data_IF_762128099867
#
_entry.id   IF_762128099867
#
_cell.length_a   1.000
_cell.length_b   1.000
_cell.length_c   1.000
_cell.angle_alpha   90.00
_cell.angle_beta   90.00
_cell.angle_gamma   90.00
#
_symmetry.space_group_name_H-M   'P 1'
#
loop_
_entity.id
_entity.type
_entity.pdbx_description
1 polymer ?
#
# COMPACT_ATOMS: atom_id res chain seq x y z
N UNK A 1 1.18 12.45 -7.18
CA UNK A 1 -0.06 11.80 -6.06
C UNK A 1 -0.14 10.76 -5.39
N UNK A 2 -0.97 10.21 -4.11
CA UNK A 2 -0.24 9.35 -3.26
C UNK A 2 0.43 8.01 -3.78
N UNK A 3 0.33 7.74 -4.18
CA UNK A 3 0.48 6.58 -5.19
C UNK A 3 1.80 6.63 -6.11
N UNK A 4 2.31 7.80 -5.69
CA UNK A 4 3.23 8.09 -6.35
C UNK A 4 4.65 8.24 -5.25
N UNK A 5 3.88 8.64 -4.73
CA UNK A 5 4.83 8.65 -2.82
C UNK A 5 5.23 7.42 -2.42
N UNK A 6 4.14 6.15 -2.49
CA UNK A 6 4.68 4.47 -2.37
C UNK A 6 5.56 4.29 -3.47
N UNK A 7 4.99 4.59 -4.58
CA UNK A 7 6.70 4.30 -6.11
C UNK A 7 8.10 4.65 -5.24
N UNK A 8 8.26 5.54 -4.60
CA UNK A 8 9.50 6.37 -3.63
C UNK A 8 9.63 5.72 -2.66
N UNK A 9 8.65 4.68 -1.85
CA UNK A 9 9.06 4.38 -0.32
C UNK A 9 8.39 5.10 0.20
N UNK A 10 7.58 6.10 0.07
CA UNK A 10 6.35 6.36 1.35
C UNK A 10 6.67 6.70 2.25
N UNK A 11 5.80 7.35 3.20
CA UNK A 11 5.51 7.74 4.57
C UNK A 11 4.88 6.74 5.55
N UNK A 12 5.13 7.00 6.43
CA UNK A 12 4.57 5.96 7.55
C UNK A 12 2.89 5.91 7.10
N UNK A 13 2.63 7.71 7.25
CA UNK A 13 1.07 7.97 6.98
C UNK A 13 0.21 7.46 5.25
N UNK A 14 1.02 7.06 4.41
CA UNK A 14 0.59 7.18 3.29
C UNK A 14 0.31 5.53 3.60
N UNK A 15 1.03 4.75 4.26
CA UNK A 15 0.53 3.30 4.54
C UNK A 15 -1.12 3.13 5.27
N UNK A 16 -0.81 4.07 6.25
CA UNK A 16 -2.12 4.20 6.98
C UNK A 16 -3.37 4.52 6.39
N UNK A 17 -3.24 5.53 5.29
CA UNK A 17 -4.03 5.93 4.15
C UNK A 17 -4.44 4.52 3.37
N UNK A 18 -3.41 3.98 2.70
CA UNK A 18 -3.63 2.70 2.09
C UNK A 18 -4.28 1.72 2.81
N UNK A 19 -3.79 1.32 4.09
CA UNK A 19 -4.89 0.33 4.95
C UNK A 19 -6.14 0.73 4.95
N UNK A 20 -6.52 2.22 5.30
CA UNK A 20 -8.22 2.53 5.54
C UNK A 20 -9.00 2.09 4.21
N UNK A 21 -7.91 2.49 3.17
CA UNK A 21 -8.22 1.92 1.56
C UNK A 21 -8.96 0.31 1.12
N UNK A 22 -8.02 -0.18 1.68
CA UNK A 22 -8.24 -1.37 1.68
C UNK A 22 -9.53 -1.93 2.22
N UNK A 23 -9.99 -1.54 3.33
CA UNK A 23 -11.57 -1.77 3.79
C UNK A 23 -13.15 -1.62 2.95
N UNK A 24 -12.56 -0.35 1.49
CA UNK A 24 -13.43 -0.15 0.48
C UNK A 24 -13.02 -0.74 -0.87
N UNK A 25 -11.49 -0.87 -0.97
CA UNK A 25 -10.50 -1.35 -2.30
C UNK A 25 -9.36 -2.55 -2.29
N UNK A 26 -9.62 -2.98 -3.50
CA UNK A 26 -8.62 -4.09 -3.37
C UNK A 26 -7.44 -3.41 -3.51
N UNK A 27 -6.18 -3.83 -3.73
CA UNK A 27 -4.71 -3.44 -4.15
C UNK A 27 -4.84 -3.38 -5.42
N UNK A 28 -5.39 -4.26 -6.27
CA UNK A 28 -5.68 -5.10 -7.40
C UNK A 28 -5.71 -3.28 -8.06
N UNK A 29 -7.83 -3.12 -7.64
CA UNK A 29 -8.19 -2.07 -7.82
C UNK A 29 -7.61 -0.39 -7.77
N UNK A 30 -6.27 -0.19 -6.88
CA UNK A 30 -5.46 0.80 -6.80
C UNK A 30 -4.70 0.38 -7.63
N UNK A 31 -4.33 -0.71 -8.24
CA UNK A 31 -2.80 -0.45 -9.12
C UNK A 31 -3.61 -0.05 -10.50
N UNK A 32 -4.66 -0.85 -10.57
CA UNK A 32 -5.44 -0.59 -11.94
C UNK A 32 -5.94 1.27 -11.99
N UNK A 33 -6.43 1.97 -11.20
CA UNK A 33 -6.44 3.38 -11.31
C UNK A 33 -5.18 4.17 -11.61
N UNK A 34 -3.71 3.54 -11.44
CA UNK A 34 -2.72 4.45 -11.08
C UNK A 34 -2.68 3.89 -12.70
N UNK A 35 -2.52 2.87 -13.26
CA UNK A 35 -2.05 2.21 -14.62
C UNK A 35 -3.49 3.35 -15.40
N UNK A 36 -4.18 3.20 -14.93
CA UNK A 36 -5.17 4.43 -15.54
C UNK A 36 -4.79 5.61 -15.99
N UNK A 37 -4.29 6.55 -14.79
CA UNK A 37 -3.43 7.76 -14.76
C UNK A 37 -2.57 8.09 -14.87
N UNK A 38 -1.71 6.85 -15.25
CA UNK A 38 -0.21 7.01 -15.26
C UNK A 38 0.49 6.08 -16.62
N UNK A 39 -0.37 6.19 -17.27
CA UNK A 39 0.16 4.75 -18.81
C UNK A 39 1.57 4.75 -18.53
N UNK A 40 2.29 5.33 -18.87
CA UNK A 40 3.90 5.75 -19.30
C UNK A 40 4.91 5.58 -17.91
N UNK A 41 4.36 5.85 -16.74
CA UNK A 41 5.30 5.24 -15.65
C UNK A 41 4.58 4.59 -14.48
N UNK A 42 3.66 3.90 -15.27
CA UNK A 42 3.14 2.43 -14.03
C UNK A 42 4.04 1.90 -14.42
N UNK A 43 4.47 0.84 -13.15
CA UNK A 43 5.47 -0.59 -13.36
C UNK A 43 5.14 -0.52 -12.08
N UNK A 44 3.79 -2.00 -12.55
CA UNK A 44 3.13 -2.34 -11.12
C UNK A 44 3.96 -3.41 -10.15
N UNK A 45 5.18 -4.20 -10.83
CA UNK A 45 5.92 -5.00 -10.05
C UNK A 45 6.17 -3.98 -8.97
N UNK A 46 7.27 -2.92 -9.04
CA UNK A 46 7.13 -1.88 -8.30
C UNK A 46 6.68 -1.28 -7.33
N UNK A 47 5.27 -1.05 -7.68
CA UNK A 47 4.19 -0.75 -7.01
C UNK A 47 4.19 -2.09 -5.94
N UNK A 48 3.71 -3.21 -6.34
CA UNK A 48 3.96 -4.14 -5.52
C UNK A 48 4.81 -4.30 -4.53
N UNK A 49 6.13 -4.18 -4.61
CA UNK A 49 7.80 -4.34 -3.99
C UNK A 49 7.62 -3.41 -2.94
N UNK A 50 6.92 -2.12 -3.09
CA UNK A 50 6.73 -0.54 -2.53
C UNK A 50 5.60 -0.85 -0.96
N UNK A 51 4.90 -1.67 -1.59
CA UNK A 51 3.52 -1.81 -0.79
C UNK A 51 4.13 -2.68 0.42
N UNK A 52 5.01 -3.49 0.43
CA UNK A 52 5.80 -4.26 1.55
C UNK A 52 6.99 -4.06 1.96
N UNK A 53 7.46 -3.00 1.64
CA UNK A 53 8.51 -1.79 1.82
C UNK A 53 8.32 -0.74 2.82
N UNK A 54 8.53 -1.36 4.12
CA UNK A 54 7.92 -0.82 5.11
C UNK A 54 9.56 0.13 5.45
N UNK A 55 10.56 0.06 4.94
CA UNK A 55 12.18 0.26 5.21
C UNK A 55 12.02 1.85 5.73
N UNK A 56 11.40 2.97 4.96
CA UNK A 56 11.74 4.27 5.10
C UNK A 56 10.43 4.81 6.36
N UNK A 57 9.43 3.93 5.92
CA UNK A 57 8.63 4.33 6.88
C UNK A 57 8.47 4.01 8.48
N UNK A 58 9.05 2.86 8.54
CA UNK A 58 9.91 2.71 10.55
C UNK A 58 10.28 3.50 10.79
N UNK A 59 11.45 4.51 9.81
CA UNK A 59 12.37 5.32 10.39
C UNK A 59 11.49 6.67 10.61
N UNK A 60 10.19 6.51 10.04
CA UNK A 60 9.30 7.96 10.16
C UNK A 60 8.14 7.86 11.63
N UNK A 61 8.15 9.34 11.39
CA UNK A 61 7.76 9.50 12.96
C UNK A 61 6.12 8.91 13.50
N UNK A 62 5.71 8.48 14.16
CA UNK A 62 4.62 7.44 14.49
C UNK A 62 3.46 8.49 14.30
N UNK A 63 2.25 8.92 13.66
CA UNK A 63 1.35 9.39 13.26
C UNK A 63 0.47 9.30 14.67
N UNK A 64 -0.21 9.98 15.15
CA UNK A 64 -1.12 10.07 16.33
C UNK A 64 -2.57 9.67 16.05
N UNK A 65 -2.63 8.08 15.49
CA UNK A 65 -3.80 7.23 15.51
C UNK A 65 -4.89 7.38 16.43
N UNK A 66 -5.83 8.06 15.59
CA UNK A 66 -7.42 7.94 16.45
C UNK A 66 -8.60 7.04 16.76
N UNK A 67 -8.15 5.90 15.67
CA UNK A 67 -8.61 4.36 15.55
C UNK A 67 -7.78 3.58 16.58
N UNK A 68 -6.76 4.10 17.15
CA UNK A 68 -6.44 3.24 18.23
C UNK A 68 -5.52 1.76 17.57
N UNK A 69 -4.99 1.68 16.67
CA UNK A 69 -4.14 0.75 15.65
C UNK A 69 -2.70 1.18 15.99
N UNK A 70 -2.40 -0.27 15.72
CA UNK A 70 -0.81 0.19 15.58
C UNK A 70 0.31 -0.26 14.65
N UNK A 71 1.12 0.20 14.37
CA UNK A 71 1.81 0.10 13.07
C UNK A 71 2.19 -1.38 12.82
N UNK A 72 2.55 -2.07 13.73
CA UNK A 72 3.13 -3.69 13.20
C UNK A 72 1.57 -4.25 12.70
N UNK A 73 0.59 -4.12 12.84
CA UNK A 73 -0.31 -5.02 12.74
C UNK A 73 -1.18 -3.87 10.99
N UNK A 74 -0.89 -2.79 10.89
CA UNK A 74 -1.03 -2.54 9.88
C UNK A 74 0.27 -3.13 8.28
N UNK A 75 1.06 -3.41 9.20
CA UNK A 75 2.20 -3.84 8.27
C UNK A 75 1.53 -5.30 7.71
N UNK A 76 0.74 -6.36 8.87
CA UNK A 76 0.52 -7.38 8.68
C UNK A 76 -0.85 -7.33 7.57
N UNK A 77 -1.53 -6.61 7.65
CA UNK A 77 -2.57 -6.55 7.17
C UNK A 77 -2.36 -5.95 5.64
N UNK A 78 -1.30 -5.43 5.41
CA UNK A 78 -1.49 -4.96 3.92
C UNK A 78 -0.35 -6.02 3.46
N UNK A 79 0.70 -7.14 3.95
CA UNK A 79 1.24 -7.95 3.07
C UNK A 79 0.02 -8.80 2.82
N UNK A 80 -0.87 -9.52 3.95
CA UNK A 80 -2.23 -10.46 3.47
C UNK A 80 -2.91 -9.93 2.59
N UNK A 81 -3.26 -8.46 2.48
CA UNK A 81 -3.79 -7.72 1.62
C UNK A 81 -3.27 -8.59 -0.30
N UNK A 82 -1.93 -8.25 -0.21
CA UNK A 82 -1.27 -8.79 -1.40
C UNK A 82 -1.11 -10.31 -1.51
N UNK A 83 -0.77 -10.96 -0.81
CA UNK A 83 -0.52 -12.24 -0.77
C UNK A 83 -1.71 -12.67 -1.39
N UNK A 84 -3.04 -12.19 -0.11
CA UNK A 84 -4.94 -13.29 -0.85
C UNK A 84 -5.36 -12.76 -2.41
N UNK A 85 -4.82 -11.34 -2.84
CA UNK A 85 -4.49 -10.90 -4.08
C UNK A 85 -4.19 -11.71 -5.12
N UNK A 86 -2.34 -12.69 -4.78
CA UNK A 86 -2.17 -13.49 -5.61
C UNK A 86 -2.58 -14.96 -5.83
N UNK A 87 -3.33 -15.21 -5.01
CA UNK A 87 -4.04 -16.91 -4.62
C UNK A 87 -5.80 -16.38 -5.69
N UNK A 88 -5.93 -15.38 -5.52
CA UNK A 88 -6.94 -15.25 -6.82
C UNK A 88 -6.46 -15.37 -8.62
N UNK A 89 -5.20 -15.67 -8.73
CA UNK A 89 -4.83 -15.62 -10.09
C UNK A 89 -4.57 -17.12 -10.18
N UNK A 90 -4.96 -18.50 -9.16
CA UNK A 90 -4.67 -19.82 -9.04
C UNK A 90 -6.10 -20.49 -9.80
N UNK A 91 -7.11 -20.18 -9.90
CA UNK A 91 -8.54 -20.71 -10.45
C UNK A 91 -8.90 -19.89 -11.62
#
# INVERSE_FOLDING_TARGET
>A
MKMDIVLRGGRKKDFWDLHELLDNSSVNDMIELHKKRFEWTHDEDMIRRNFTNFFTADNDFDPICLKGKVWEFIKEDLIEAIDSNNDKRAF
#
